data_IF_308352674730
#
_entry.id   IF_308352674730
#
_cell.length_a   1.000
_cell.length_b   1.000
_cell.length_c   1.000
_cell.angle_alpha   90.00
_cell.angle_beta   90.00
_cell.angle_gamma   90.00
#
_symmetry.space_group_name_H-M   'P 1'
#
loop_
_entity.id
_entity.type
_entity.pdbx_description
1 polymer ?
#
# COMPACT_ATOMS: atom_id res chain seq x y z
N UNK A 1 3.16 10.39 21.24
CA UNK A 1 2.17 8.87 21.37
C UNK A 1 2.16 8.02 19.69
N UNK A 2 3.16 7.69 19.02
CA UNK A 2 3.51 6.99 17.76
C UNK A 2 1.90 6.41 17.61
N UNK A 3 0.60 6.86 17.16
CA UNK A 3 -0.64 5.63 17.06
C UNK A 3 -0.41 4.88 15.44
N UNK A 4 0.77 5.45 14.70
CA UNK A 4 0.55 5.20 13.01
C UNK A 4 1.09 4.21 12.47
N UNK A 5 1.65 3.19 13.65
CA UNK A 5 2.19 1.78 13.20
C UNK A 5 1.66 0.55 12.74
N UNK A 6 0.62 0.29 13.56
CA UNK A 6 -0.35 -0.74 14.06
C UNK A 6 -1.35 -0.69 12.84
N UNK A 7 -1.48 -2.31 12.32
CA UNK A 7 -2.68 -2.46 11.37
C UNK A 7 -3.73 -3.37 11.98
N UNK A 8 -3.54 -3.28 13.33
CA UNK A 8 -4.66 -3.44 13.91
C UNK A 8 -5.26 -2.79 15.13
N UNK A 9 -6.70 -2.28 15.04
CA UNK A 9 -6.82 -0.98 16.04
C UNK A 9 -8.02 -2.06 16.58
N UNK A 10 -8.35 -1.31 18.18
CA UNK A 10 -8.71 -2.19 19.36
C UNK A 10 -10.06 -1.48 19.09
N UNK A 11 -10.75 -2.50 18.08
CA UNK A 11 -12.42 -2.70 18.01
C UNK A 11 -13.10 -3.29 18.89
N UNK A 12 -14.16 -2.10 19.44
CA UNK A 12 -15.25 -2.34 20.06
C UNK A 12 -16.66 -2.88 19.87
N UNK A 13 -17.36 -4.22 19.33
CA UNK A 13 -18.72 -4.73 19.35
C UNK A 13 -19.42 -3.55 19.95
N UNK A 14 -20.44 -2.68 19.42
CA UNK A 14 -21.08 -2.03 19.85
C UNK A 14 -22.93 -2.56 19.99
N UNK A 15 -23.00 -4.06 19.62
CA UNK A 15 -23.92 -4.96 19.72
C UNK A 15 -24.04 -5.48 21.40
N UNK A 16 -22.27 -6.25 21.90
CA UNK A 16 -22.04 -7.08 22.21
C UNK A 16 -20.87 -6.87 23.39
N UNK A 17 -20.47 -5.22 23.60
CA UNK A 17 -19.38 -5.16 24.00
C UNK A 17 -18.23 -5.29 24.53
N UNK A 18 -17.82 -6.38 22.96
CA UNK A 18 -17.09 -7.23 23.47
C UNK A 18 -15.45 -6.11 23.19
N UNK A 19 -14.63 -6.54 23.28
CA UNK A 19 -13.24 -5.54 23.32
C UNK A 19 -12.60 -6.81 22.46
N UNK A 20 -11.97 -6.35 21.49
CA UNK A 20 -11.42 -7.29 20.26
C UNK A 20 -10.07 -6.74 19.50
N UNK A 21 -9.13 -7.31 18.93
CA UNK A 21 -8.40 -6.79 18.11
C UNK A 21 -8.61 -7.05 16.48
N UNK A 22 -9.69 -5.98 16.07
CA UNK A 22 -9.64 -6.12 14.38
C UNK A 22 -8.62 -5.31 13.48
N UNK A 23 -8.09 -5.95 12.53
CA UNK A 23 -7.32 -5.70 11.85
C UNK A 23 -8.01 -4.65 10.89
N UNK A 24 -7.81 -3.83 10.90
CA UNK A 24 -7.75 -2.50 9.85
C UNK A 24 -7.32 -2.73 8.27
N UNK A 25 -7.21 -3.50 7.66
CA UNK A 25 -6.99 -4.04 6.36
C UNK A 25 -8.31 -3.46 5.50
N UNK A 26 -8.19 -2.19 5.43
CA UNK A 26 -8.98 -0.87 5.04
C UNK A 26 -8.07 -1.34 3.43
N UNK A 27 -8.07 -2.23 2.70
CA UNK A 27 -7.75 -2.04 1.25
C UNK A 27 -7.95 -1.01 0.71
N UNK A 28 -8.20 0.22 0.80
CA UNK A 28 -8.93 0.82 -0.36
C UNK A 28 -8.65 0.98 -1.32
N UNK A 29 -9.72 0.97 -2.43
CA UNK A 29 -9.28 0.71 -3.67
C UNK A 29 -8.47 1.78 -4.15
N UNK A 30 -8.41 3.06 -3.93
CA UNK A 30 -7.83 3.79 -4.07
C UNK A 30 -6.19 3.91 -3.28
N UNK A 31 -5.87 2.90 -2.72
CA UNK A 31 -4.08 2.91 -2.49
C UNK A 31 -3.84 1.52 -3.21
N UNK A 32 -4.62 0.71 -3.90
CA UNK A 32 -4.42 -0.22 -4.94
C UNK A 32 -4.04 0.47 -6.27
N UNK A 33 -5.01 1.43 -6.28
CA UNK A 33 -4.42 2.38 -7.66
C UNK A 33 -3.29 2.90 -7.72
N UNK A 34 -3.52 3.58 -6.62
CA UNK A 34 -1.92 4.30 -6.72
C UNK A 34 -0.37 3.06 -6.51
N UNK A 35 -0.33 2.10 -5.98
CA UNK A 35 0.03 1.28 -6.22
C UNK A 35 0.43 0.74 -7.54
N UNK A 36 -0.77 0.37 -8.46
CA UNK A 36 -0.61 0.17 -9.44
C UNK A 36 0.00 0.92 -10.60
N UNK A 37 -0.19 2.19 -10.54
CA UNK A 37 0.30 3.23 -10.70
C UNK A 37 1.42 3.86 -11.08
N UNK A 38 2.55 3.65 -9.73
CA UNK A 38 3.80 4.03 -9.19
C UNK A 38 4.30 2.38 -9.91
N UNK A 39 4.05 0.87 -10.09
CA UNK A 39 4.46 -0.24 -10.46
C UNK A 39 5.15 -0.04 -11.51
N UNK A 40 3.91 0.50 -12.45
CA UNK A 40 4.01 1.08 -14.17
C UNK A 40 4.99 1.89 -14.22
N UNK A 41 4.97 2.96 -13.93
CA UNK A 41 5.77 4.36 -13.87
C UNK A 41 7.41 4.00 -13.68
N UNK A 42 7.69 2.98 -12.72
CA UNK A 42 9.08 2.62 -12.50
C UNK A 42 9.32 1.56 -13.45
N UNK A 43 8.41 0.59 -13.87
CA UNK A 43 8.49 -0.29 -15.56
C UNK A 43 9.25 0.50 -16.49
N UNK A 44 8.49 1.59 -16.65
CA UNK A 44 8.58 2.48 -18.07
C UNK A 44 9.82 2.74 -17.76
N UNK A 45 10.22 4.03 -16.61
CA UNK A 45 11.38 4.49 -16.29
C UNK A 45 12.48 3.47 -16.60
N UNK A 46 12.30 2.02 -16.14
CA UNK A 46 13.82 1.02 -16.09
C UNK A 46 13.39 0.32 -17.51
N UNK A 47 12.95 0.60 -18.24
CA UNK A 47 12.96 -0.07 -19.80
C UNK A 47 13.86 1.03 -20.67
N UNK A 48 12.97 2.55 -20.33
CA UNK A 48 14.34 3.44 -21.20
C UNK A 48 15.09 3.70 -20.85
N UNK A 49 15.46 3.49 -19.65
CA UNK A 49 16.87 3.46 -18.81
C UNK A 49 18.06 2.15 -19.53
N UNK A 50 17.34 0.87 -19.89
CA UNK A 50 17.85 -0.46 -20.26
C UNK A 50 18.05 0.03 -21.55
N UNK A 51 17.17 0.72 -22.60
CA UNK A 51 17.37 1.08 -24.35
C UNK A 51 18.09 2.27 -24.52
N UNK A 52 18.29 2.69 -23.06
CA UNK A 52 19.42 4.38 -23.13
C UNK A 52 20.86 3.55 -23.29
N UNK A 53 21.34 2.89 -22.29
CA UNK A 53 22.07 1.93 -21.85
C UNK A 53 22.69 0.72 -23.03
N UNK A 54 21.83 0.85 -23.87
CA UNK A 54 21.95 -0.72 -24.73
C UNK A 54 22.34 0.47 -26.10
N UNK A 55 21.95 1.41 -26.03
CA UNK A 55 22.51 1.87 -27.58
C UNK A 55 23.44 2.77 -27.38
N UNK A 56 24.28 3.17 -25.83
CA UNK A 56 25.57 3.79 -25.53
C UNK A 56 26.45 3.01 -25.15
N UNK A 57 26.30 1.17 -24.72
CA UNK A 57 26.92 0.65 -24.82
C UNK A 57 27.69 -0.73 -26.36
#
# INVERSE_FOLDING_TARGET
>A
MIKYLTWYELYRCKKCGWRGWKANFILNKSMIRRIIFYFILMIIAAIIVYNLLKLIA
#
